data_IF_898034876535
#
_entry.id   IF_898034876535
#
_cell.length_a   1.000
_cell.length_b   1.000
_cell.length_c   1.000
_cell.angle_alpha   90.00
_cell.angle_beta   90.00
_cell.angle_gamma   90.00
#
_symmetry.space_group_name_H-M   'P 1'
#
loop_
_entity.id
_entity.type
_entity.pdbx_description
1 polymer ?
#
# COMPACT_ATOMS: atom_id res chain seq x y z
N UNK A 1 30.99 26.36 28.76
CA UNK A 1 30.38 26.66 27.74
C UNK A 1 30.28 25.41 26.69
N UNK A 2 29.52 24.66 27.01
CA UNK A 2 29.40 23.33 25.62
C UNK A 2 29.19 23.80 24.35
N UNK A 3 30.32 23.73 23.40
CA UNK A 3 29.72 24.03 21.86
C UNK A 3 28.99 22.99 21.57
N UNK A 4 28.13 22.63 21.73
CA UNK A 4 27.16 21.98 20.78
C UNK A 4 26.71 21.91 19.30
N UNK A 5 27.98 21.32 18.40
CA UNK A 5 27.64 21.25 16.92
C UNK A 5 26.36 20.73 16.86
N UNK A 6 25.54 21.67 16.43
CA UNK A 6 23.90 20.88 15.11
C UNK A 6 24.79 20.62 14.47
N UNK A 7 24.19 19.55 14.21
CA UNK A 7 24.71 18.80 13.02
C UNK A 7 23.43 19.42 12.03
N UNK A 8 24.32 19.96 10.84
CA UNK A 8 23.35 20.54 9.70
C UNK A 8 22.89 19.55 8.77
N UNK A 9 22.23 18.53 9.01
CA UNK A 9 21.74 17.74 8.15
C UNK A 9 20.11 18.20 7.97
N UNK A 10 19.79 18.83 8.72
CA UNK A 10 18.31 19.61 7.80
C UNK A 10 17.50 20.01 7.07
N UNK A 11 18.63 20.03 5.64
CA UNK A 11 18.27 20.04 4.00
C UNK A 11 17.79 19.33 3.62
N UNK A 12 16.83 19.21 2.88
CA UNK A 12 15.61 18.41 2.08
C UNK A 12 15.21 17.55 3.51
N UNK A 13 14.00 17.81 3.64
CA UNK A 13 12.77 17.25 3.64
C UNK A 13 11.47 18.64 3.58
N UNK A 14 11.08 18.67 2.27
CA UNK A 14 9.81 19.46 2.73
C UNK A 14 8.86 18.16 3.11
N UNK A 15 8.59 18.70 4.46
CA UNK A 15 7.37 17.64 5.02
C UNK A 15 6.20 18.26 4.66
N UNK A 16 6.03 17.78 3.37
CA UNK A 16 4.67 17.81 3.17
C UNK A 16 3.69 17.63 4.53
N UNK A 17 3.30 18.80 5.70
CA UNK A 17 2.47 18.34 6.77
C UNK A 17 1.36 17.50 6.91
N UNK A 18 0.69 17.07 5.45
CA UNK A 18 -0.54 16.24 5.01
C UNK A 18 0.11 14.78 4.80
N UNK A 19 1.66 14.52 5.10
CA UNK A 19 1.77 13.46 4.76
C UNK A 19 2.45 12.40 6.29
N UNK A 20 1.92 11.50 6.32
CA UNK A 20 2.37 10.66 7.66
C UNK A 20 4.32 10.20 7.03
N UNK A 21 4.81 10.17 8.11
CA UNK A 21 6.18 9.28 8.17
C UNK A 21 6.22 8.52 7.26
N UNK A 22 5.01 7.14 7.89
CA UNK A 22 5.39 5.78 7.30
C UNK A 22 4.22 5.70 5.75
N UNK A 23 5.43 5.38 4.92
CA UNK A 23 5.07 5.35 3.12
C UNK A 23 3.52 4.62 3.12
N UNK A 24 4.12 3.32 4.10
CA UNK A 24 2.49 2.78 3.69
C UNK A 24 0.60 3.13 4.55
N UNK A 25 1.65 4.01 5.20
CA UNK A 25 0.24 4.88 5.49
C UNK A 25 -0.14 6.13 4.54
N UNK A 26 0.45 6.60 3.89
CA UNK A 26 0.61 7.96 2.81
C UNK A 26 0.20 6.61 1.46
N UNK A 27 0.31 5.47 1.77
CA UNK A 27 -0.18 4.76 0.34
C UNK A 27 -1.64 4.38 0.64
N UNK A 28 -2.00 3.82 1.79
CA UNK A 28 -3.21 3.72 2.43
C UNK A 28 -4.43 5.28 2.34
N UNK A 29 -3.61 6.36 2.76
CA UNK A 29 -4.69 7.41 2.42
C UNK A 29 -4.92 7.71 1.05
N UNK A 30 -4.18 7.80 0.15
CA UNK A 30 -4.37 7.73 -1.14
C UNK A 30 -5.49 6.35 -1.69
N UNK A 31 -5.11 5.50 -1.49
CA UNK A 31 -6.03 4.24 -1.95
C UNK A 31 -7.47 4.03 -1.51
N UNK A 32 -7.73 4.96 0.05
CA UNK A 32 -9.01 5.22 0.21
C UNK A 32 -9.68 6.34 0.51
N UNK A 33 -9.43 7.28 -0.69
CA UNK A 33 -9.87 8.30 -1.06
C UNK A 33 -11.19 8.24 -1.83
N UNK A 34 -12.52 8.56 -1.25
CA UNK A 34 -13.49 8.14 -1.22
C UNK A 34 -14.15 9.48 -2.40
N UNK A 35 -13.63 11.03 -2.20
CA UNK A 35 -13.77 11.62 -2.83
C UNK A 35 -14.26 11.73 -4.26
N UNK A 36 -13.48 11.30 -5.25
CA UNK A 36 -13.94 10.83 -6.43
C UNK A 36 -14.94 9.90 -6.70
N UNK A 37 -15.17 9.40 -5.62
CA UNK A 37 -16.74 8.66 -6.34
C UNK A 37 -17.70 9.11 -5.83
N UNK A 38 -17.87 9.70 -4.81
CA UNK A 38 -18.54 10.52 -4.01
C UNK A 38 -19.20 12.48 -5.05
N UNK A 39 -18.24 12.76 -5.45
CA UNK A 39 -18.52 14.16 -6.31
C UNK A 39 -18.97 13.18 -7.82
N UNK A 40 -19.14 12.23 -8.10
CA UNK A 40 -19.83 11.64 -9.59
C UNK A 40 -21.76 11.53 -8.91
N UNK A 41 -21.81 11.48 -8.12
CA UNK A 41 -23.29 11.94 -7.86
C UNK A 41 -23.93 13.21 -7.40
N UNK A 42 -25.27 12.84 -7.99
CA UNK A 42 -26.35 13.53 -7.26
C UNK A 42 -26.63 13.69 -5.84
N UNK A 43 -26.91 14.55 -5.15
CA UNK A 43 -27.00 14.59 -3.80
C UNK A 43 -27.89 13.74 -3.05
N UNK A 44 -29.20 13.17 -3.98
CA UNK A 44 -30.31 12.10 -3.46
C UNK A 44 -29.82 10.75 -3.61
N UNK A 45 -28.58 10.52 -4.79
CA UNK A 45 -27.59 9.51 -4.89
C UNK A 45 -27.49 9.06 -3.89
N UNK A 46 -26.48 10.24 -3.29
CA UNK A 46 -25.67 10.28 -2.54
C UNK A 46 -26.02 10.16 -1.04
N UNK A 47 -27.77 10.64 -0.40
CA UNK A 47 -27.90 10.57 1.11
C UNK A 47 -28.73 8.76 0.73
N UNK A 48 -28.77 8.39 -0.35
CA UNK A 48 -29.12 6.73 -0.63
C UNK A 48 -28.14 6.29 -0.36
N UNK A 49 -27.20 6.37 -0.97
CA UNK A 49 -25.61 5.42 -0.81
C UNK A 49 -25.29 5.90 0.74
N UNK A 50 -25.47 6.86 1.41
CA UNK A 50 -25.24 6.87 3.06
C UNK A 50 -26.13 5.93 3.70
N UNK A 51 -27.64 6.12 3.70
CA UNK A 51 -29.03 5.39 4.08
C UNK A 51 -28.54 4.22 3.91
N UNK A 52 -28.08 3.67 2.81
CA UNK A 52 -27.68 1.81 1.94
C UNK A 52 -26.74 1.46 2.88
N UNK A 53 -25.83 2.24 3.47
CA UNK A 53 -24.66 1.91 4.51
C UNK A 53 -24.61 1.74 6.49
N UNK A 54 -26.15 2.68 6.60
CA UNK A 54 -26.37 2.28 7.83
C UNK A 54 -27.62 1.43 8.12
N UNK A 55 -27.84 1.15 6.86
CA UNK A 55 -28.76 -0.16 6.59
C UNK A 55 -28.02 -1.59 6.38
N UNK A 56 -27.27 -2.00 6.17
CA UNK A 56 -26.25 -3.01 5.77
C UNK A 56 -27.10 -3.58 4.36
N UNK A 57 -26.85 -2.51 3.16
CA UNK A 57 -27.44 -3.17 1.65
C UNK A 57 -28.95 -3.48 1.64
N UNK A 58 -29.78 -3.46 2.83
CA UNK A 58 -31.59 -3.18 2.83
C UNK A 58 -31.50 -1.82 2.06
N UNK A 59 -31.95 -2.42 0.73
CA UNK A 59 -32.40 -1.62 -0.48
C UNK A 59 -33.83 -0.91 -0.14
N UNK A 60 -35.06 -1.78 0.29
CA UNK A 60 -36.11 -1.11 0.50
C UNK A 60 -35.96 0.13 1.92
N UNK A 61 -35.57 -0.05 2.59
CA UNK A 61 -35.25 0.90 3.84
C UNK A 61 -34.10 2.03 3.64
N UNK A 62 -33.44 1.72 2.91
CA UNK A 62 -32.52 3.03 2.34
C UNK A 62 -33.02 4.24 1.31
N UNK A 63 -34.16 3.01 0.52
CA UNK A 63 -34.92 3.85 0.19
C UNK A 63 -35.97 4.84 0.68
N UNK A 64 -36.49 4.29 1.25
CA UNK A 64 -37.10 5.11 2.62
C UNK A 64 -36.55 6.19 3.05
N UNK A 65 -35.88 5.76 3.62
CA UNK A 65 -34.39 7.18 4.92
C UNK A 65 -34.43 8.17 3.54
N UNK A 66 -34.21 7.48 2.51
CA UNK A 66 -33.79 8.38 1.09
C UNK A 66 -35.27 9.18 0.77
N UNK A 67 -35.93 9.07 0.76
CA UNK A 67 -37.18 9.49 0.67
C UNK A 67 -37.47 9.45 -1.06
N UNK A 68 -37.26 8.34 -1.64
CA UNK A 68 -37.45 7.79 -3.13
C UNK A 68 -38.26 6.71 -2.84
N UNK A 69 -38.85 6.50 -4.26
CA UNK A 69 -39.56 4.64 -4.16
C UNK A 69 -38.49 3.93 -4.57
N UNK A 70 -39.61 2.33 -4.10
CA UNK A 70 -38.80 1.13 -3.54
C UNK A 70 -38.08 0.94 -4.96
N UNK A 71 -39.07 1.05 -6.17
CA UNK A 71 -38.70 0.91 -7.70
C UNK A 71 -37.47 1.53 -7.80
N UNK A 72 -37.62 2.67 -7.73
CA UNK A 72 -36.19 4.04 -7.71
C UNK A 72 -34.87 3.26 -6.90
N UNK A 73 -34.47 2.58 -6.17
CA UNK A 73 -34.04 2.25 -5.53
C UNK A 73 -33.32 0.93 -6.14
N UNK A 74 -34.56 0.01 -6.51
CA UNK A 74 -33.71 -0.89 -7.38
C UNK A 74 -32.60 -0.55 -8.51
N UNK A 75 -33.39 0.50 -9.22
CA UNK A 75 -32.75 0.66 -10.26
C UNK A 75 -31.76 2.12 -10.23
N UNK A 76 -31.41 2.42 -9.18
CA UNK A 76 -30.16 2.98 -8.55
C UNK A 76 -29.15 2.22 -8.37
N UNK A 77 -29.14 0.98 -7.57
CA UNK A 77 -28.13 -0.41 -7.46
C UNK A 77 -27.57 -1.37 -8.45
N UNK A 78 -28.74 -0.78 -9.75
CA UNK A 78 -27.55 -1.22 -11.33
C UNK A 78 -27.13 -0.45 -11.95
N UNK A 79 -26.91 1.28 -11.36
CA UNK A 79 -26.04 2.26 -11.57
C UNK A 79 -24.58 1.89 -10.82
N UNK A 80 -23.66 1.85 -12.13
CA UNK A 80 -22.29 1.30 -11.44
C UNK A 80 -21.49 2.58 -10.57
N UNK A 81 -22.37 3.96 -10.35
CA UNK A 81 -21.40 4.61 -9.94
C UNK A 81 -21.89 4.71 -8.37
N UNK A 82 -23.16 4.45 -8.30
CA UNK A 82 -23.91 4.01 -6.88
C UNK A 82 -23.11 3.03 -6.43
N UNK A 83 -22.88 2.01 -6.76
CA UNK A 83 -21.79 0.59 -6.59
C UNK A 83 -20.93 1.08 -5.95
N UNK A 84 -20.03 1.86 -6.79
CA UNK A 84 -18.73 2.15 -6.57
C UNK A 84 -18.63 3.36 -5.62
N UNK A 85 -18.82 4.27 -5.01
CA UNK A 85 -19.47 4.74 -4.25
C UNK A 85 -19.52 3.95 -2.97
N UNK A 86 -20.05 3.33 -3.27
CA UNK A 86 -20.99 2.04 -1.92
C UNK A 86 -19.57 1.48 -1.28
N UNK A 87 -18.92 0.79 -2.27
CA UNK A 87 -17.96 -0.11 -2.00
C UNK A 87 -16.64 0.85 -1.61
N UNK A 88 -16.41 1.89 -2.42
CA UNK A 88 -15.49 2.49 -1.51
C UNK A 88 -15.71 3.53 -0.02
N UNK A 89 -16.94 3.62 0.11
CA UNK A 89 -17.05 4.23 1.48
C UNK A 89 -17.08 2.82 2.42
N UNK A 90 -17.43 1.51 1.87
CA UNK A 90 -17.46 0.45 2.67
C UNK A 90 -16.19 0.19 2.79
N UNK A 91 -15.44 0.23 1.70
CA UNK A 91 -13.86 0.30 2.00
C UNK A 91 -12.92 1.11 2.98
N UNK A 92 -13.41 2.33 3.28
CA UNK A 92 -12.76 3.13 3.91
C UNK A 92 -13.08 3.17 5.21
N UNK A 93 -14.52 2.38 5.99
CA UNK A 93 -14.34 2.11 7.31
C UNK A 93 -14.07 1.11 7.26
N UNK A 94 -13.61 -0.14 6.94
CA UNK A 94 -13.12 -1.05 7.25
C UNK A 94 -11.10 -0.72 7.18
N UNK A 95 -10.86 0.70 6.74
CA UNK A 95 -9.69 0.51 6.65
C UNK A 95 -9.35 1.41 8.20
N UNK A 96 -10.67 2.20 8.31
CA UNK A 96 -10.27 2.52 9.76
C UNK A 96 -10.10 1.51 10.92
N UNK A 97 -10.75 0.21 10.74
CA UNK A 97 -10.21 -0.61 11.85
C UNK A 97 -8.66 -0.94 11.88
N UNK A 98 -7.88 -0.76 11.00
CA UNK A 98 -6.22 -0.82 11.46
C UNK A 98 -6.02 0.23 12.06
N UNK A 99 -5.27 0.27 12.91
CA UNK A 99 -4.55 1.56 13.52
C UNK A 99 -3.22 1.72 12.72
N UNK A 100 -3.22 3.43 12.80
CA UNK A 100 -2.61 4.25 11.69
C UNK A 100 -1.33 4.28 13.09
N UNK A 101 -0.49 4.81 11.86
CA UNK A 101 1.40 4.73 12.52
C UNK A 101 1.10 6.15 13.82
N UNK A 102 0.66 7.15 13.44
CA UNK A 102 0.06 8.17 14.25
C UNK A 102 -0.89 7.54 16.01
N UNK A 103 -1.85 6.25 15.36
CA UNK A 103 -2.78 6.30 16.65
C UNK A 103 -1.33 5.69 17.37
N UNK A 104 -0.84 4.26 16.52
CA UNK A 104 0.05 3.60 17.23
C UNK A 104 1.09 4.24 18.32
N UNK A 105 1.67 5.50 17.47
CA UNK A 105 2.36 6.09 18.80
C UNK A 105 1.84 6.82 19.54
N UNK A 106 0.50 7.51 19.90
CA UNK A 106 -0.20 8.11 20.61
C UNK A 106 -0.68 6.69 21.75
N UNK A 107 -1.11 5.86 21.30
CA UNK A 107 -1.36 4.76 22.02
C UNK A 107 -0.17 4.03 23.34
N UNK A 108 1.27 4.42 22.15
CA UNK A 108 2.34 3.70 23.11
C UNK A 108 2.83 4.75 24.24
N UNK A 109 2.16 6.25 24.01
CA UNK A 109 2.49 7.35 24.72
C UNK A 109 1.55 7.74 25.86
N UNK A 110 0.32 6.95 25.65
CA UNK A 110 -1.14 6.71 26.59
C UNK A 110 -0.85 5.61 27.99
N UNK A 111 0.24 4.14 27.09
CA UNK A 111 0.40 3.10 28.09
C UNK A 111 1.33 3.96 29.03
N UNK A 112 2.17 5.03 28.46
CA UNK A 112 3.27 5.43 29.34
C UNK A 112 2.49 6.00 30.40
N UNK A 113 1.57 7.00 29.91
CA UNK A 113 1.41 7.96 31.06
C UNK A 113 0.56 8.01 32.22
N UNK A 114 -0.67 6.44 31.79
CA UNK A 114 -1.94 6.58 32.06
C UNK A 114 -2.11 5.24 31.95
N UNK A 115 -1.84 4.68 31.12
CA UNK A 115 -2.35 3.04 31.19
C UNK A 115 -1.96 2.35 32.69
N UNK A 116 -3.66 1.68 32.50
CA UNK A 116 -3.81 0.92 33.48
C UNK A 116 -4.50 -0.62 32.69
N UNK A 117 -4.48 -1.64 33.49
CA UNK A 117 -4.57 -2.94 32.58
C UNK A 117 -5.08 -3.72 33.94
N UNK A 118 -6.19 -5.10 33.19
CA UNK A 118 -7.07 -5.36 34.05
C UNK A 118 -6.87 -6.97 34.45
N UNK A 119 -6.45 -7.10 35.63
CA UNK A 119 -6.12 -8.22 36.24
C UNK A 119 -6.77 -9.12 37.41
N UNK A 120 -7.30 -10.07 37.09
CA UNK A 120 -8.59 -11.19 37.99
C UNK A 120 -7.48 -11.23 39.21
N UNK A 121 -7.74 -10.65 40.49
CA UNK A 121 -8.18 -11.36 41.82
C UNK A 121 -8.06 -12.66 41.75
N UNK A 122 -6.73 -13.78 41.91
CA UNK A 122 -6.80 -15.20 42.14
C UNK A 122 -7.51 -15.13 43.37
N UNK A 123 -7.46 -14.48 44.55
CA UNK A 123 -8.12 -14.72 45.73
C UNK A 123 -9.69 -14.45 46.00
N UNK A 124 -9.84 -13.21 45.13
CA UNK A 124 -11.62 -12.66 45.02
C UNK A 124 -12.10 -13.26 44.11
N UNK A 125 -11.49 -13.35 43.08
CA UNK A 125 -12.48 -13.42 41.76
C UNK A 125 -12.54 -12.53 40.90
N UNK A 126 -12.28 -11.36 41.67
CA UNK A 126 -12.88 -10.03 41.08
C UNK A 126 -12.12 -9.65 39.79
N UNK A 127 -12.41 -8.56 39.04
CA UNK A 127 -11.47 -8.04 38.14
C UNK A 127 -10.87 -6.50 38.73
N UNK A 128 -9.76 -6.49 39.01
CA UNK A 128 -9.11 -5.11 39.41
C UNK A 128 -8.58 -4.71 38.53
N UNK A 129 -8.77 -3.45 38.15
CA UNK A 129 -7.67 -2.22 37.56
C UNK A 129 -6.24 -2.40 38.04
N UNK A 130 -5.01 -2.43 37.37
CA UNK A 130 -3.87 -1.94 38.01
C UNK A 130 -2.78 -1.30 37.26
N UNK A 131 -2.34 -0.42 37.64
CA UNK A 131 -1.07 0.61 36.56
C UNK A 131 -0.31 -0.35 35.86
N UNK A 132 -0.31 -0.32 34.56
CA UNK A 132 0.41 -1.31 33.44
C UNK A 132 1.75 -1.27 33.87
N UNK A 133 2.02 -2.46 34.57
CA UNK A 133 3.39 -2.96 34.90
C UNK A 133 4.44 -2.06 34.33
N UNK A 134 5.41 -2.01 35.13
CA UNK A 134 6.78 -1.09 34.51
C UNK A 134 7.87 -1.61 33.19
N UNK A 135 7.54 -3.06 33.33
CA UNK A 135 7.99 -4.02 32.27
C UNK A 135 7.60 -3.13 30.93
N UNK A 136 6.10 -3.34 30.77
CA UNK A 136 5.49 -3.31 29.05
C UNK A 136 5.76 -2.11 29.24
N UNK A 137 5.59 -0.51 30.20
CA UNK A 137 6.15 0.95 30.19
C UNK A 137 7.75 0.99 29.10
N UNK A 138 8.39 0.35 30.22
CA UNK A 138 9.79 0.28 29.43
C UNK A 138 9.73 -0.59 28.12
N UNK A 139 9.04 -1.06 27.59
CA UNK A 139 8.98 -1.71 26.03
C UNK A 139 8.50 -0.51 25.02
N UNK A 140 7.45 -0.08 26.29
CA UNK A 140 7.01 1.19 25.26
C UNK A 140 7.78 2.10 24.86
N UNK A 141 8.29 2.86 26.18
CA UNK A 141 9.35 3.80 25.99
C UNK A 141 10.89 3.34 24.95
N UNK A 142 11.09 2.28 24.80
CA UNK A 142 11.84 1.46 24.06
C UNK A 142 11.50 1.88 22.83
N UNK A 143 10.18 1.62 22.16
CA UNK A 143 9.56 1.73 20.83
C UNK A 143 9.70 2.46 20.25
N UNK A 144 8.85 4.21 21.03
CA UNK A 144 9.24 5.19 21.28
C UNK A 144 10.47 5.82 20.85
N UNK A 145 11.47 5.79 21.98
CA UNK A 145 12.74 6.26 21.82
C UNK A 145 13.71 5.67 20.35
N UNK A 146 13.44 4.48 19.59
CA UNK A 146 13.87 4.13 18.36
C UNK A 146 13.01 4.77 17.54
N UNK A 147 11.60 4.98 17.12
CA UNK A 147 11.04 6.05 16.40
C UNK A 147 11.84 7.26 16.37
N UNK A 148 12.20 7.69 17.29
CA UNK A 148 12.85 8.97 17.49
C UNK A 148 14.39 8.97 17.07
N UNK A 149 14.88 7.74 17.12
CA UNK A 149 16.50 7.32 16.46
C UNK A 149 17.48 8.02 17.58
N UNK A 150 16.74 8.22 19.16
CA UNK A 150 17.40 7.99 20.67
C UNK A 150 18.54 6.56 20.75
N UNK A 151 17.43 5.76 20.38
CA UNK A 151 18.52 4.14 20.80
C UNK A 151 18.47 3.73 19.12
N UNK A 152 19.56 3.36 19.03
CA UNK A 152 19.83 2.82 18.21
C UNK A 152 19.76 1.43 18.70
N UNK A 153 19.07 0.44 17.53
CA UNK A 153 19.43 -1.32 18.02
C UNK A 153 21.11 -1.08 17.36
N UNK A 154 21.81 -1.72 17.91
CA UNK A 154 23.29 -2.05 17.94
C UNK A 154 23.65 -2.30 16.41
N UNK A 155 24.60 -1.55 15.80
CA UNK A 155 24.93 -1.97 14.78
C UNK A 155 25.61 -3.37 14.18
N UNK A 156 24.93 -4.07 13.36
CA UNK A 156 25.07 -5.65 13.12
C UNK A 156 26.44 -5.37 12.29
N UNK A 157 27.50 -5.64 13.30
CA UNK A 157 28.66 -5.37 12.72
C UNK A 157 28.82 -7.13 11.80
N UNK A 158 28.26 -6.51 10.73
CA UNK A 158 28.30 -8.02 9.36
C UNK A 158 29.75 -7.72 9.22
N UNK A 159 30.75 -8.29 9.37
CA UNK A 159 32.03 -8.73 9.23
C UNK A 159 31.78 -8.86 7.22
N UNK A 160 32.02 -7.59 6.80
CA UNK A 160 31.79 -8.03 5.38
C UNK A 160 33.16 -8.79 4.54
N UNK A 161 34.28 -9.10 5.82
CA UNK A 161 35.14 -10.18 6.01
C UNK A 161 34.88 -11.69 5.44
N UNK A 162 33.19 -12.28 5.57
CA UNK A 162 33.22 -13.21 5.59
C UNK A 162 32.89 -13.37 4.05
N UNK A 163 34.25 -14.18 4.01
CA UNK A 163 34.51 -14.57 2.71
C UNK A 163 33.30 -15.52 1.73
N UNK A 164 32.55 -14.75 1.46
CA UNK A 164 31.36 -15.06 0.65
C UNK A 164 31.67 -14.63 -0.69
N UNK A 165 32.36 -16.21 -1.60
CA UNK A 165 32.72 -16.25 -2.60
C UNK A 165 31.09 -16.39 -3.31
N UNK A 166 30.77 -15.73 -4.26
CA UNK A 166 29.51 -15.93 -4.87
C UNK A 166 29.65 -16.52 -5.84
N UNK A 167 29.94 -17.84 -6.83
CA UNK A 167 29.64 -18.40 -7.41
C UNK A 167 28.80 -18.55 -8.44
N UNK A 168 28.96 -17.82 -9.92
CA UNK A 168 27.77 -17.69 -10.60
C UNK A 168 27.96 -18.56 -11.68
N UNK A 169 27.29 -19.76 -11.41
CA UNK A 169 27.16 -20.61 -12.54
C UNK A 169 26.16 -20.26 -13.62
N UNK A 170 27.05 -19.64 -14.40
CA UNK A 170 25.94 -19.60 -15.77
C UNK A 170 25.74 -20.63 -16.36
N UNK A 171 25.03 -21.16 -16.54
CA UNK A 171 24.49 -22.88 -17.53
C UNK A 171 25.04 -22.55 -19.03
N UNK A 172 25.68 -23.55 -19.32
CA UNK A 172 26.45 -22.85 -20.77
C UNK A 172 25.31 -23.34 -22.27
N UNK A 173 23.79 -23.46 -21.42
CA UNK A 173 22.50 -23.77 -22.43
C UNK A 173 22.43 -22.42 -22.87
N UNK A 174 22.85 -21.48 -22.91
CA UNK A 174 22.72 -20.06 -23.42
C UNK A 174 23.52 -19.63 -24.26
N UNK A 175 25.05 -20.20 -24.74
CA UNK A 175 25.26 -20.22 -25.34
C UNK A 175 24.97 -21.11 -27.00
N UNK A 176 23.83 -22.17 -26.64
CA UNK A 176 23.70 -22.73 -28.08
C UNK A 176 22.25 -21.89 -28.52
N UNK A 177 21.51 -21.35 -27.67
CA UNK A 177 20.22 -20.56 -27.97
C UNK A 177 20.49 -19.64 -28.41
N UNK A 178 21.45 -18.76 -28.33
CA UNK A 178 22.60 -17.38 -28.77
C UNK A 178 23.03 -17.95 -30.12
N UNK A 179 23.18 -19.05 -30.53
CA UNK A 179 23.79 -19.10 -31.93
C UNK A 179 22.95 -19.68 -32.57
N UNK A 180 21.56 -20.23 -31.82
CA UNK A 180 20.64 -20.40 -32.92
C UNK A 180 20.25 -19.61 -33.43
N UNK A 181 19.98 -18.45 -32.80
CA UNK A 181 19.04 -16.87 -33.03
C UNK A 181 19.86 -15.98 -34.34
N UNK A 182 21.34 -16.23 -33.66
CA UNK A 182 22.11 -15.55 -34.81
C UNK A 182 22.41 -16.63 -36.44
N UNK A 183 22.30 -17.58 -36.36
CA UNK A 183 21.81 -18.61 -37.41
C UNK A 183 20.81 -17.90 -38.35
N UNK A 184 19.05 -17.76 -37.79
CA UNK A 184 18.13 -17.34 -38.01
C UNK A 184 18.06 -16.22 -38.35
N UNK A 185 18.84 -15.02 -37.93
CA UNK A 185 18.99 -13.77 -38.42
C UNK A 185 19.54 -14.10 -39.59
N UNK A 186 20.76 -14.52 -40.04
CA UNK A 186 22.03 -14.64 -41.25
C UNK A 186 21.23 -15.31 -42.22
N UNK A 187 20.04 -16.34 -41.72
CA UNK A 187 19.06 -17.17 -42.74
C UNK A 187 18.38 -15.96 -43.63
N UNK A 188 17.61 -15.18 -42.58
CA UNK A 188 16.27 -14.03 -43.31
C UNK A 188 17.32 -13.04 -44.17
N UNK A 189 18.44 -13.30 -43.74
CA UNK A 189 19.01 -11.81 -44.51
C UNK A 189 19.40 -12.34 -45.87
N UNK A 190 19.65 -13.87 -46.04
CA UNK A 190 20.38 -14.39 -47.68
C UNK A 190 19.04 -14.23 -48.38
N UNK A 191 17.67 -15.12 -47.34
CA UNK A 191 16.26 -14.63 -48.38
C UNK A 191 15.95 -13.93 -48.70
N UNK A 192 16.05 -12.36 -48.12
CA UNK A 192 15.98 -10.97 -48.43
C UNK A 192 16.64 -10.69 -49.63
N UNK A 193 17.66 -11.36 -49.48
CA UNK A 193 18.97 -10.76 -50.67
C UNK A 193 18.66 -11.88 -51.99
N UNK A 194 18.40 -13.15 -51.85
CA UNK A 194 17.85 -13.94 -53.28
C UNK A 194 16.59 -13.20 -53.78
N UNK A 195 15.71 -12.72 -53.15
CA UNK A 195 14.51 -12.19 -53.88
C UNK A 195 14.96 -11.01 -54.68
N UNK A 196 16.13 -10.13 -54.04
CA UNK A 196 15.92 -9.07 -55.01
C UNK A 196 16.90 -9.27 -55.97
N UNK A 197 17.27 -10.26 -56.37
CA UNK A 197 18.16 -10.85 -57.61
C UNK A 197 17.49 -11.33 -58.44
N UNK A 198 16.21 -12.32 -58.28
CA UNK A 198 15.02 -12.93 -59.29
C UNK A 198 14.43 -11.58 -59.94
N UNK A 199 14.35 -10.64 -59.61
CA UNK A 199 13.73 -9.07 -60.38
C UNK A 199 14.99 -8.51 -60.95
N UNK A 200 15.38 -9.17 -61.88
CA UNK A 200 16.25 -8.31 -62.77
C UNK A 200 16.77 -9.28 -63.67
N UNK A 201 15.28 -10.34 -64.38
CA UNK A 201 16.00 -11.01 -65.26
C UNK A 201 15.51 -10.27 -67.10
N UNK A 202 16.36 -9.15 -67.22
CA UNK A 202 16.10 -8.65 -68.54
C UNK A 202 15.34 -9.94 -69.74
N UNK A 203 14.09 -9.62 -70.05
CA UNK A 203 14.00 -10.67 -71.29
C UNK A 203 14.80 -10.03 -72.42
N UNK A 204 15.82 -10.12 -72.56
CA UNK A 204 16.88 -9.82 -74.61
C UNK A 204 15.53 -10.65 -75.45
N UNK A 205 14.85 -10.09 -75.90
CA UNK A 205 14.32 -10.53 -77.75
C UNK A 205 15.28 -11.06 -78.46
N UNK A 206 15.35 -12.15 -79.51
CA UNK A 206 16.47 -12.58 -80.51
C UNK A 206 15.80 -11.92 -81.79
N UNK A 207 16.42 -11.08 -82.22
CA UNK A 207 16.01 -10.72 -83.89
C UNK A 207 15.64 -11.08 -84.63
#
# INVERSE_FOLDING_TARGET
>A
MSNYEVDKTSEDTTRNISLSISEADNQRMHETDVAPYLECLTQKQLIFVYALMESNLNVPAATEKAGLSASYGKNLMKDIRVRRAYTALWNQQSFWKVISHAEALAGLSDIIRYGTDTVINPKTGELVEVPTLNRDKMKAYEMLLKHHKILSDGKLDVNHNTNQTIIVDIDDHLDDEMKAYEMGIHNKELERMRKDISNHVIEVEPE
#
